data_IF_909722752515
#
_entry.id   IF_909722752515
#
_cell.length_a   1.000
_cell.length_b   1.000
_cell.length_c   1.000
_cell.angle_alpha   90.00
_cell.angle_beta   90.00
_cell.angle_gamma   90.00
#
_symmetry.space_group_name_H-M   'P 1'
#
loop_
_entity.id
_entity.type
_entity.pdbx_description
1 polymer ?
#
# COMPACT_ATOMS: atom_id res chain seq x y z
N UNK A 1 22.45 2.88 -13.90
CA UNK A 1 20.98 4.07 -13.83
C UNK A 1 20.75 4.57 -12.59
N UNK A 2 21.20 6.19 -13.70
CA UNK A 2 20.90 7.24 -12.21
C UNK A 2 19.39 7.57 -12.40
N UNK A 3 18.88 7.52 -11.40
CA UNK A 3 17.47 7.34 -10.82
C UNK A 3 17.38 9.27 -10.78
N UNK A 4 16.37 9.56 -11.45
CA UNK A 4 16.18 10.96 -11.93
C UNK A 4 15.49 11.88 -10.45
N UNK A 5 16.25 12.45 -10.10
CA UNK A 5 15.94 13.06 -8.59
C UNK A 5 14.83 13.66 -8.61
N UNK A 6 14.08 14.09 -9.69
CA UNK A 6 12.52 14.62 -9.90
C UNK A 6 11.59 13.68 -9.54
N UNK A 7 12.01 12.37 -10.49
CA UNK A 7 10.92 11.31 -10.22
C UNK A 7 10.81 10.48 -8.50
N UNK A 8 11.89 10.92 -7.85
CA UNK A 8 12.16 10.22 -6.66
C UNK A 8 11.16 11.49 -5.76
N UNK A 9 11.49 12.36 -5.61
CA UNK A 9 10.75 13.63 -5.04
C UNK A 9 9.17 13.83 -5.32
N UNK A 10 8.78 13.21 -6.56
CA UNK A 10 7.56 13.06 -6.61
C UNK A 10 6.88 11.83 -6.39
N UNK A 11 7.59 10.56 -5.89
CA UNK A 11 7.39 9.07 -5.27
C UNK A 11 7.11 9.94 -3.65
N UNK A 12 7.83 10.34 -3.18
CA UNK A 12 7.88 10.72 -1.91
C UNK A 12 6.66 11.55 -1.57
N UNK A 13 6.46 12.90 -1.96
CA UNK A 13 5.16 13.53 -2.18
C UNK A 13 3.85 12.73 -1.88
N UNK A 14 3.79 11.81 -3.22
CA UNK A 14 2.72 10.84 -3.36
C UNK A 14 2.40 9.92 -2.21
N UNK A 15 3.71 9.89 -1.74
CA UNK A 15 3.28 8.75 -0.77
C UNK A 15 2.84 9.27 1.04
N UNK A 16 3.62 10.68 1.10
CA UNK A 16 3.31 11.28 1.93
C UNK A 16 1.80 11.69 2.04
N UNK A 17 0.89 11.71 0.66
CA UNK A 17 -0.48 12.59 0.47
C UNK A 17 -1.19 10.87 0.84
N UNK A 18 -0.81 9.76 0.80
CA UNK A 18 -1.24 8.22 0.76
C UNK A 18 -1.42 7.90 2.45
N UNK A 19 -0.09 7.99 2.80
CA UNK A 19 -0.04 7.63 4.47
C UNK A 19 -1.05 8.37 4.98
N UNK A 20 -0.67 9.78 4.56
CA UNK A 20 -1.77 11.16 5.17
C UNK A 20 -3.48 10.57 5.45
N UNK A 21 -3.43 10.15 4.16
CA UNK A 21 -4.91 9.67 4.02
C UNK A 21 -5.39 8.20 4.75
N UNK A 22 -4.13 7.08 4.44
CA UNK A 22 -4.56 6.14 5.08
C UNK A 22 -4.77 6.29 6.62
N UNK A 23 -4.03 7.05 7.39
CA UNK A 23 -3.75 7.11 8.80
C UNK A 23 -5.47 8.29 9.05
N UNK A 24 -5.70 8.76 8.33
CA UNK A 24 -7.12 9.82 8.63
C UNK A 24 -8.44 8.87 8.44
N UNK A 25 -7.91 7.77 7.31
CA UNK A 25 -9.22 6.48 7.22
C UNK A 25 -8.85 6.13 8.34
N UNK A 26 -8.08 5.65 9.46
CA UNK A 26 -7.85 4.45 10.17
C UNK A 26 -7.27 3.43 9.97
N UNK A 27 -6.23 3.56 9.00
CA UNK A 27 -5.46 2.10 8.69
C UNK A 27 -4.04 2.74 9.57
N UNK A 28 -3.03 1.70 10.03
CA UNK A 28 -2.12 1.74 10.27
C UNK A 28 -1.25 1.40 9.87
N UNK A 29 -0.28 2.08 8.99
CA UNK A 29 1.20 2.19 8.40
C UNK A 29 2.13 1.29 8.61
N UNK A 30 2.72 0.53 8.50
CA UNK A 30 3.64 -0.44 8.68
C UNK A 30 4.79 0.52 8.02
N UNK A 31 5.16 -0.12 6.97
CA UNK A 31 6.42 0.30 6.34
C UNK A 31 5.61 0.85 4.79
N UNK A 32 6.88 1.75 4.23
CA UNK A 32 6.87 2.11 3.16
C UNK A 32 8.52 2.01 2.24
N UNK A 33 8.10 1.46 1.05
CA UNK A 33 9.16 1.02 0.06
C UNK A 33 8.96 1.38 -1.13
N UNK A 34 9.63 2.13 -1.82
CA UNK A 34 9.75 3.26 -3.11
C UNK A 34 10.45 2.09 -4.31
N UNK A 35 10.21 1.15 -5.08
CA UNK A 35 10.61 0.52 -6.03
C UNK A 35 10.75 1.27 -7.14
N UNK A 36 11.50 1.65 -8.10
CA UNK A 36 11.13 1.63 -9.07
C UNK A 36 10.46 3.18 -9.64
N UNK A 37 10.62 4.33 -8.74
CA UNK A 37 9.51 5.40 -8.01
C UNK A 37 8.66 5.07 -8.44
N UNK A 38 8.29 3.92 -7.89
CA UNK A 38 6.74 3.40 -7.78
C UNK A 38 6.86 3.15 -6.11
N UNK A 39 6.23 4.26 -5.28
CA UNK A 39 5.47 4.07 -3.75
C UNK A 39 4.63 3.06 -3.54
N UNK A 40 5.20 1.71 -2.59
CA UNK A 40 4.15 0.68 -2.02
C UNK A 40 4.49 0.86 -0.84
N UNK A 41 3.54 1.02 -0.07
CA UNK A 41 2.76 1.02 1.30
C UNK A 41 2.39 -0.23 2.04
N UNK A 42 3.01 -0.99 2.82
CA UNK A 42 2.38 -2.04 3.94
C UNK A 42 1.80 -0.97 4.91
N UNK A 43 0.51 -1.61 5.41
CA UNK A 43 -0.57 -1.25 6.02
C UNK A 43 -0.99 -3.00 7.33
N UNK A 44 -1.18 -2.56 8.01
CA UNK A 44 -1.37 -3.53 9.19
C UNK A 44 -3.02 -4.31 8.95
N UNK A 45 -3.07 -5.52 8.45
CA UNK A 45 -4.49 -5.96 8.47
C UNK A 45 -5.51 -5.83 9.44
N UNK A 46 -6.08 -4.65 9.19
CA UNK A 46 -7.40 -4.41 10.13
C UNK A 46 -8.74 -5.15 9.52
N UNK A 47 -10.18 -4.68 10.30
CA UNK A 47 -11.33 -5.28 9.71
C UNK A 47 -11.88 -4.52 8.56
N UNK A 48 -11.31 -2.95 8.37
CA UNK A 48 -11.83 -1.80 7.17
C UNK A 48 -10.78 -2.60 5.70
N UNK A 49 -10.07 -3.32 6.21
CA UNK A 49 -9.28 -4.06 4.71
C UNK A 49 -10.54 -4.91 3.90
N UNK A 50 -11.42 -5.67 4.52
CA UNK A 50 -11.99 -6.46 4.70
C UNK A 50 -13.48 -5.99 3.89
N UNK A 51 -13.78 -4.77 4.22
CA UNK A 51 -14.71 -3.85 3.89
C UNK A 51 -14.39 -3.50 2.34
N UNK A 52 -12.84 -3.26 2.54
CA UNK A 52 -12.28 -1.85 0.96
C UNK A 52 -12.40 -3.77 0.39
N UNK A 53 -12.15 -4.97 0.39
CA UNK A 53 -12.27 -6.31 -0.51
C UNK A 53 -13.67 -6.22 -0.81
N UNK A 54 -15.33 -6.02 0.39
CA UNK A 54 -16.60 -6.07 0.05
C UNK A 54 -16.80 -5.11 -0.85
N UNK A 55 -16.16 -3.79 -1.02
CA UNK A 55 -16.73 -2.88 -1.94
C UNK A 55 -16.33 -2.90 -3.19
N UNK A 56 -15.37 -3.51 -3.88
CA UNK A 56 -14.31 -4.08 -4.68
C UNK A 56 -13.30 -2.76 -4.89
N UNK A 57 -13.09 -2.10 -3.70
CA UNK A 57 -11.97 -0.86 -3.51
C UNK A 57 -10.12 -1.73 -3.66
N UNK A 58 -10.59 -3.26 -2.75
CA UNK A 58 -9.05 -3.52 -2.94
C UNK A 58 -9.46 -5.00 -3.61
N UNK A 59 -8.54 -5.84 -3.57
CA UNK A 59 -8.47 -7.32 -4.28
C UNK A 59 -7.34 -8.09 -3.92
N UNK A 60 -7.95 -9.20 -2.96
CA UNK A 60 -6.40 -10.58 -2.84
C UNK A 60 -5.76 -10.86 -4.19
N UNK A 61 -4.12 -10.75 -3.62
CA UNK A 61 -3.38 -11.68 -4.60
C UNK A 61 -3.32 -12.75 -3.64
N UNK A 62 -2.99 -14.01 -4.34
CA UNK A 62 -2.20 -15.31 -3.75
C UNK A 62 -0.64 -14.82 -4.32
N UNK A 63 0.14 -14.52 -2.92
CA UNK A 63 1.39 -14.77 -2.78
C UNK A 63 2.22 -16.20 -2.70
N UNK A 64 1.87 -17.33 -3.36
CA UNK A 64 2.55 -18.68 -3.02
C UNK A 64 1.98 -19.21 -1.40
N UNK A 65 3.35 -19.52 -1.85
CA UNK A 65 3.86 -20.13 0.02
C UNK A 65 3.78 -18.80 0.92
N UNK A 66 3.50 -17.64 0.59
CA UNK A 66 3.19 -16.88 1.58
C UNK A 66 2.19 -15.92 1.97
N UNK A 67 1.10 -17.00 1.47
CA UNK A 67 -0.13 -16.99 1.84
C UNK A 67 -0.67 -15.75 0.84
N UNK A 68 -1.99 -15.17 1.71
CA UNK A 68 -2.56 -14.56 0.94
C UNK A 68 -2.32 -12.99 1.22
N UNK A 69 -2.39 -11.46 0.16
CA UNK A 69 -2.16 -10.63 0.26
C UNK A 69 -3.27 -9.10 0.01
N UNK A 70 -4.19 -8.62 0.37
CA UNK A 70 -5.38 -7.82 0.29
C UNK A 70 -4.05 -6.40 -0.58
N UNK A 71 -4.47 -6.39 -1.55
CA UNK A 71 -3.73 -4.92 -2.18
C UNK A 71 -4.38 -4.00 -2.99
N UNK A 72 -4.68 -2.68 -3.01
CA UNK A 72 -5.26 -1.73 -4.16
C UNK A 72 -4.14 -0.65 -4.12
N UNK A 73 -5.07 0.35 -5.20
CA UNK A 73 -4.13 1.76 -5.30
C UNK A 73 -4.96 2.74 -4.71
N UNK A 74 -3.85 3.81 -3.92
CA UNK A 74 -4.63 5.43 -3.91
C UNK A 74 -3.07 6.05 -3.79
N UNK A 75 -3.84 6.97 -4.76
CA UNK A 75 -2.79 8.01 -5.03
C UNK A 75 -1.94 7.88 -6.01
N UNK A 76 -1.72 6.61 -6.89
CA UNK A 76 -1.32 5.91 -7.15
C UNK A 76 0.09 5.66 -6.72
N UNK A 77 -0.22 5.32 -5.63
CA UNK A 77 1.25 4.24 -4.47
C UNK A 77 0.01 2.82 -4.30
N UNK A 78 0.85 1.90 -4.48
CA UNK A 78 0.53 0.42 -4.20
C UNK A 78 0.36 0.30 -2.60
N UNK A 79 -0.88 -0.04 -1.94
CA UNK A 79 -0.96 -0.22 -0.91
C UNK A 79 -1.18 -2.00 -0.52
N UNK A 80 -0.94 -2.48 0.65
CA UNK A 80 -0.89 -3.81 0.41
C UNK A 80 -0.54 -4.32 2.08
N UNK A 81 -2.05 -5.40 2.27
CA UNK A 81 -1.46 -6.00 3.71
C UNK A 81 -1.22 -7.92 3.83
N UNK A 82 -0.58 -7.53 4.59
CA UNK A 82 -0.61 -9.47 4.31
C UNK A 82 -2.08 -10.00 5.21
N UNK A 83 -2.34 -11.13 4.84
CA UNK A 83 -3.93 -11.65 5.30
C UNK A 83 -3.43 -12.59 6.99
N UNK A 84 -1.81 -13.37 6.76
CA UNK A 84 -1.66 -14.03 7.34
C UNK A 84 -0.85 -13.66 8.82
N UNK A 85 -1.48 -13.66 9.72
CA UNK A 85 -1.56 -13.23 11.03
C UNK A 85 -0.29 -13.74 11.39
N UNK A 86 0.94 -13.21 11.76
CA UNK A 86 1.97 -14.49 12.24
C UNK A 86 2.20 -14.06 13.95
#
# INVERSE_FOLDING_TARGET
MTMNDRALTTAFNRAELAISALKQAGFTVISIMIRDSAPRIQIARHMQCDHLIQNGKASYRHLGRYGRQGWFTQYGCQVYWSESLH
#
